data_IF_770116439530
#
_entry.id   IF_770116439530
#
_cell.length_a   1.000
_cell.length_b   1.000
_cell.length_c   1.000
_cell.angle_alpha   90.00
_cell.angle_beta   90.00
_cell.angle_gamma   90.00
#
_symmetry.space_group_name_H-M   'P 1'
#
loop_
_entity.id
_entity.type
_entity.pdbx_description
1 polymer ?
#
# COMPACT_ATOMS: atom_id res chain seq x y z
N UNK A 1 48.42 -10.99 17.60
CA UNK A 1 48.14 -10.72 17.35
C UNK A 1 47.33 -11.00 16.93
N UNK A 2 47.10 -10.70 16.48
CA UNK A 2 46.27 -10.89 16.29
C UNK A 2 45.17 -10.97 15.61
N UNK A 3 44.55 -10.68 15.61
CA UNK A 3 44.22 -10.41 14.76
C UNK A 3 43.26 -10.01 14.88
N UNK A 4 42.91 -9.84 14.25
CA UNK A 4 42.10 -9.77 13.89
C UNK A 4 41.31 -9.55 13.15
N UNK A 5 41.47 -9.52 13.12
CA UNK A 5 40.54 -9.44 12.47
C UNK A 5 39.17 -9.47 12.34
N UNK A 6 39.38 -9.55 11.24
CA UNK A 6 38.31 -9.95 11.65
C UNK A 6 37.46 -9.31 10.76
N UNK A 7 37.24 -9.29 11.08
CA UNK A 7 36.53 -9.13 10.48
C UNK A 7 35.88 -8.66 9.83
N UNK A 8 35.83 -8.74 9.67
CA UNK A 8 35.05 -8.44 8.56
C UNK A 8 34.21 -8.42 7.77
N UNK A 9 34.12 -9.26 8.34
CA UNK A 9 33.33 -9.10 7.79
C UNK A 9 32.31 -8.67 7.39
N UNK A 10 32.02 -8.64 7.27
CA UNK A 10 31.13 -8.53 7.11
C UNK A 10 30.27 -8.44 6.67
N UNK A 11 30.21 -7.78 6.68
CA UNK A 11 29.29 -8.09 6.18
C UNK A 11 28.75 -7.75 5.07
N UNK A 12 28.81 -7.92 5.24
CA UNK A 12 28.25 -7.54 4.50
C UNK A 12 27.33 -8.06 3.39
N UNK A 13 27.11 -8.38 3.78
CA UNK A 13 26.38 -9.05 3.33
C UNK A 13 25.12 -7.72 2.86
N UNK A 14 24.99 -8.09 3.26
CA UNK A 14 24.76 -7.56 3.03
C UNK A 14 23.77 -7.25 2.26
N UNK A 15 23.85 -7.11 1.96
CA UNK A 15 22.83 -6.90 1.23
C UNK A 15 22.60 -6.98 0.23
N UNK A 16 22.09 -6.98 -0.32
CA UNK A 16 21.77 -7.82 -0.35
C UNK A 16 20.75 -7.92 -1.43
N UNK A 17 19.92 -8.01 -1.48
CA UNK A 17 19.24 -8.45 -1.37
C UNK A 17 18.64 -7.32 -2.52
N UNK A 18 17.59 -7.31 -3.22
CA UNK A 18 17.08 -6.41 -4.32
C UNK A 18 15.54 -6.45 -3.71
N UNK A 19 15.57 -6.80 -2.40
CA UNK A 19 13.97 -6.17 -1.47
C UNK A 19 14.35 -4.66 -0.58
N UNK A 20 12.73 -4.21 -1.21
CA UNK A 20 13.47 -2.82 -0.57
C UNK A 20 12.12 -2.87 0.56
N UNK A 21 12.30 -2.44 1.72
CA UNK A 21 11.48 -2.50 2.51
C UNK A 21 10.85 -1.01 2.57
N UNK A 22 9.17 -0.88 2.47
CA UNK A 22 7.92 0.45 2.18
C UNK A 22 7.39 0.55 3.36
N UNK A 23 7.53 1.47 3.73
CA UNK A 23 6.81 2.09 4.82
C UNK A 23 5.60 2.43 4.63
N UNK A 24 4.91 2.58 3.37
CA UNK A 24 3.68 2.99 3.16
C UNK A 24 3.00 1.36 2.96
N UNK A 25 4.19 0.51 2.44
CA UNK A 25 3.16 -0.55 1.95
C UNK A 25 3.11 -1.66 3.80
N UNK A 26 4.17 -1.59 4.59
CA UNK A 26 4.07 -1.89 5.66
C UNK A 26 2.48 -1.61 6.39
N UNK A 27 3.00 -0.24 6.56
CA UNK A 27 1.37 0.63 7.14
C UNK A 27 0.38 -0.10 6.74
N UNK A 28 0.09 -0.21 5.35
CA UNK A 28 -1.01 -1.05 4.71
C UNK A 28 -1.35 -2.14 5.64
N UNK A 29 -0.54 -3.13 5.25
CA UNK A 29 -0.69 -4.36 5.95
C UNK A 29 -0.98 -4.28 7.27
N UNK A 30 -0.44 -2.83 8.28
CA UNK A 30 -0.81 -3.37 9.31
C UNK A 30 -2.28 -2.71 9.86
N UNK A 31 -3.02 -1.96 8.88
CA UNK A 31 -4.26 -1.53 8.86
C UNK A 31 -5.38 -2.48 8.42
N UNK A 32 -4.52 -3.10 7.60
CA UNK A 32 -5.63 -4.02 6.97
C UNK A 32 -6.11 -4.92 7.94
N UNK A 33 -4.60 -5.59 8.54
CA UNK A 33 -4.55 -6.40 9.69
C UNK A 33 -5.65 -6.39 10.29
N UNK A 34 -6.09 -4.91 10.81
CA UNK A 34 -6.70 -4.29 12.01
C UNK A 34 -8.57 -3.49 11.47
N UNK A 35 -8.61 -4.20 9.90
CA UNK A 35 -9.94 -4.11 9.66
C UNK A 35 -10.03 -3.45 8.87
N UNK A 36 -9.41 -2.68 8.04
CA UNK A 36 -9.34 -1.48 7.01
C UNK A 36 -9.72 -2.17 6.02
N UNK A 37 -10.80 -1.12 5.49
CA UNK A 37 -11.07 -1.74 3.89
C UNK A 37 -10.02 -1.22 3.03
N UNK A 38 -9.87 -2.20 1.94
CA UNK A 38 -9.29 -2.26 1.25
C UNK A 38 -9.52 -2.19 -0.24
N UNK A 39 -9.33 -1.25 -0.59
CA UNK A 39 -9.78 -0.41 -2.32
C UNK A 39 -8.77 -0.30 -3.37
N UNK A 40 -8.82 -0.96 -4.21
CA UNK A 40 -8.02 -0.78 -5.43
C UNK A 40 -8.79 0.19 -6.42
N UNK A 41 -8.17 1.12 -6.41
CA UNK A 41 -8.46 2.25 -7.27
C UNK A 41 -8.08 2.29 -8.91
N UNK A 42 -7.36 1.32 -9.28
CA UNK A 42 -7.23 0.70 -10.87
C UNK A 42 -8.08 0.33 -11.67
N UNK A 43 -8.10 0.28 -13.02
CA UNK A 43 -9.15 -0.07 -13.61
C UNK A 43 -9.50 -1.40 -13.48
N UNK A 44 -11.01 -1.78 -13.87
CA UNK A 44 -11.37 -2.90 -14.21
C UNK A 44 -10.67 -4.55 -14.48
N UNK A 45 -10.27 -3.89 -15.68
CA UNK A 45 -9.32 -5.05 -16.02
C UNK A 45 -7.92 -5.06 -15.44
N UNK A 46 -7.67 -3.92 -15.07
CA UNK A 46 -6.09 -4.23 -14.39
C UNK A 46 -6.52 -5.12 -13.13
N UNK A 47 -7.85 -4.74 -12.51
CA UNK A 47 -8.12 -5.63 -11.21
C UNK A 47 -8.40 -7.42 -11.75
N UNK A 48 -8.59 -7.48 -12.43
CA UNK A 48 -9.07 -8.87 -13.05
C UNK A 48 -8.31 -10.01 -13.36
N UNK A 49 -6.73 -8.80 -13.43
CA UNK A 49 -5.54 -9.50 -13.71
C UNK A 49 -5.14 -9.82 -12.57
N UNK A 50 -5.22 -9.51 -11.08
CA UNK A 50 -5.00 -9.72 -10.02
C UNK A 50 -4.57 -8.41 -9.26
N UNK A 51 -5.21 -8.45 -7.56
CA UNK A 51 -5.31 -7.82 -6.84
C UNK A 51 -4.98 -8.44 -5.24
N UNK A 52 -5.37 -7.56 -4.80
CA UNK A 52 -5.20 -7.86 -3.20
C UNK A 52 -6.40 -8.62 -2.58
N UNK A 53 -6.15 -9.66 -1.85
CA UNK A 53 -7.16 -10.22 -1.26
C UNK A 53 -8.20 -9.78 -0.09
N UNK A 54 -9.76 -9.69 -0.54
CA UNK A 54 -10.56 -8.91 -0.41
C UNK A 54 -10.93 -7.51 -0.74
N UNK A 55 -9.60 -6.96 -1.47
CA UNK A 55 -9.75 -5.98 -2.05
C UNK A 55 -11.40 -5.72 -2.88
N UNK A 56 -11.61 -4.76 -2.60
CA UNK A 56 -12.82 -4.04 -3.29
C UNK A 56 -12.56 -3.02 -4.85
N UNK A 57 -12.84 -3.02 -5.97
CA UNK A 57 -12.00 -2.22 -6.89
C UNK A 57 -13.52 -0.71 -7.11
N UNK A 58 -12.86 0.31 -6.61
CA UNK A 58 -13.65 1.16 -6.98
C UNK A 58 -12.45 2.20 -7.68
N UNK A 59 -12.73 2.24 -9.12
CA UNK A 59 -12.01 2.93 -9.80
C UNK A 59 -11.30 4.12 -9.59
N UNK A 60 -10.14 4.72 -9.99
CA UNK A 60 -10.16 6.53 -9.49
C UNK A 60 -11.25 7.21 -10.06
N UNK A 61 -11.43 7.02 -11.53
CA UNK A 61 -12.69 7.72 -12.03
C UNK A 61 -13.97 7.84 -11.27
N UNK A 62 -14.06 6.85 -10.30
CA UNK A 62 -15.63 6.48 -9.61
C UNK A 62 -15.54 6.66 -8.15
N UNK A 63 -14.61 7.05 -7.86
CA UNK A 63 -14.29 6.90 -6.28
C UNK A 63 -15.28 8.06 -5.25
N UNK A 64 -15.65 8.78 -6.62
CA UNK A 64 -16.74 10.35 -6.05
C UNK A 64 -17.97 9.36 -5.61
N UNK A 65 -18.30 8.84 -6.69
CA UNK A 65 -19.95 7.93 -6.20
C UNK A 65 -19.77 6.36 -5.56
N UNK A 66 -18.69 5.66 -5.46
CA UNK A 66 -18.49 4.61 -4.66
C UNK A 66 -18.20 5.02 -3.31
N UNK A 67 -17.76 6.03 -2.99
CA UNK A 67 -17.32 6.46 -1.35
C UNK A 67 -18.55 7.15 -0.67
N UNK A 68 -19.84 7.53 -1.24
CA UNK A 68 -20.85 8.48 -0.70
C UNK A 68 -21.75 8.03 0.73
N UNK A 69 -21.14 6.44 0.31
CA UNK A 69 -21.65 5.78 1.23
C UNK A 69 -20.89 4.99 2.83
N UNK A 70 -19.81 5.60 2.35
CA UNK A 70 -18.96 5.16 3.15
C UNK A 70 -18.62 6.29 4.53
N UNK A 71 -18.42 5.53 6.18
CA UNK A 71 -18.03 6.80 6.86
C UNK A 71 -17.21 7.34 6.71
N UNK A 72 -17.08 8.60 7.01
CA UNK A 72 -16.42 9.38 6.81
C UNK A 72 -15.20 8.95 7.66
N UNK A 73 -15.33 7.78 9.23
CA UNK A 73 -13.69 7.92 9.96
C UNK A 73 -13.45 6.38 9.66
N UNK A 74 -14.06 5.80 8.42
CA UNK A 74 -13.57 4.35 8.37
C UNK A 74 -12.31 3.87 8.02
N UNK A 75 -11.74 3.32 8.68
CA UNK A 75 -10.43 2.98 7.90
C UNK A 75 -9.80 2.34 6.90
N UNK A 76 -9.62 3.09 5.93
CA UNK A 76 -9.36 2.33 4.79
C UNK A 76 -7.94 3.00 3.94
N UNK A 77 -7.63 1.65 3.29
CA UNK A 77 -6.27 1.16 2.36
C UNK A 77 -6.59 1.49 1.18
N UNK A 78 -5.64 2.32 0.48
CA UNK A 78 -5.97 2.98 -1.20
C UNK A 78 -5.04 1.91 -1.83
N UNK A 79 -4.56 1.50 -2.81
CA UNK A 79 -3.50 0.90 -3.50
C UNK A 79 -4.06 1.36 -5.16
N UNK A 80 -3.19 1.20 -6.25
CA UNK A 80 -2.96 1.53 -7.40
C UNK A 80 -1.99 0.17 -7.64
N UNK A 81 -1.31 0.80 -8.92
CA UNK A 81 -0.57 0.39 -9.56
C UNK A 81 1.21 0.54 -9.03
N UNK A 82 1.07 1.87 -8.62
CA UNK A 82 2.52 2.31 -8.44
C UNK A 82 2.35 3.71 -7.57
N UNK A 83 1.09 3.78 -6.78
CA UNK A 83 1.07 4.30 -6.11
C UNK A 83 0.45 6.15 -6.13
N UNK A 84 0.49 6.60 -7.46
CA UNK A 84 0.50 7.80 -8.00
C UNK A 84 -1.33 7.97 -8.26
N UNK A 85 -2.49 6.93 -8.91
CA UNK A 85 -3.66 6.73 -9.03
C UNK A 85 -4.27 7.06 -7.67
N UNK A 86 -3.77 6.03 -6.62
CA UNK A 86 -3.81 6.20 -4.94
C UNK A 86 -3.71 7.60 -4.61
N UNK A 87 -2.83 7.60 -4.76
CA UNK A 87 -2.60 9.51 -4.11
C UNK A 87 -3.74 10.45 -4.42
N UNK A 88 -4.00 10.13 -5.88
CA UNK A 88 -4.93 11.31 -6.08
C UNK A 88 -6.09 10.96 -5.28
N UNK A 89 -6.65 9.84 -5.50
CA UNK A 89 -7.56 9.23 -4.40
C UNK A 89 -7.58 9.70 -2.98
N UNK A 90 -6.29 9.74 -2.58
CA UNK A 90 -6.56 9.81 -1.21
C UNK A 90 -6.52 11.25 -1.18
N UNK A 91 -6.11 12.22 -1.75
CA UNK A 91 -6.51 13.82 -1.87
C UNK A 91 -7.82 14.38 -1.54
N UNK A 92 -8.55 13.65 -2.57
CA UNK A 92 -9.74 13.99 -3.08
C UNK A 92 -10.38 13.42 -1.54
N UNK A 93 -10.49 12.24 -1.25
CA UNK A 93 -10.85 12.08 -0.10
C UNK A 93 -10.49 12.53 1.13
N UNK A 94 -9.76 12.81 1.22
CA UNK A 94 -9.13 13.54 2.52
C UNK A 94 -10.00 15.45 2.32
N UNK A 95 -10.06 15.73 1.40
CA UNK A 95 -10.73 16.97 0.76
C UNK A 95 -12.49 16.71 1.16
N UNK A 96 -12.83 15.24 1.07
CA UNK A 96 -14.21 15.43 1.27
C UNK A 96 -14.65 14.86 2.65
N UNK A 97 -13.63 14.90 3.69
CA UNK A 97 -13.53 14.79 5.41
C UNK A 97 -12.74 13.57 5.62
N UNK A 98 -13.02 12.57 4.95
CA UNK A 98 -12.14 11.04 5.38
C UNK A 98 -11.30 11.09 6.11
N UNK A 99 -10.95 10.37 7.22
CA UNK A 99 -10.50 11.08 8.33
C UNK A 99 -9.26 9.93 8.37
N UNK A 100 -9.60 8.56 7.98
CA UNK A 100 -8.40 7.45 8.15
C UNK A 100 -8.39 6.75 7.15
N UNK A 101 -7.96 7.76 5.86
CA UNK A 101 -6.88 7.19 4.72
C UNK A 101 -5.87 6.68 4.76
N UNK A 102 -4.97 5.92 3.73
CA UNK A 102 -3.76 5.75 3.64
C UNK A 102 -3.72 4.86 2.63
N UNK A 103 -2.68 5.73 1.54
CA UNK A 103 -2.45 5.26 0.13
C UNK A 103 -1.11 4.13 0.47
N UNK A 104 -1.21 2.93 0.13
CA UNK A 104 -0.02 2.20 0.33
C UNK A 104 0.59 1.71 -0.48
N UNK A 105 0.43 2.31 -2.06
CA UNK A 105 1.25 2.46 -2.93
C UNK A 105 0.70 1.54 -4.10
N UNK A 106 1.44 0.24 -4.85
CA UNK A 106 1.57 -0.28 -5.57
C UNK A 106 1.03 -1.51 -5.23
N UNK A 107 0.15 -2.24 -6.32
CA UNK A 107 0.10 -3.76 -5.41
C UNK A 107 1.24 -4.44 -5.40
N UNK A 108 2.37 -4.45 -6.41
CA UNK A 108 3.40 -5.26 -6.62
C UNK A 108 4.51 -4.72 -5.04
N UNK A 109 4.50 -3.57 -4.67
CA UNK A 109 5.35 -3.01 -3.66
C UNK A 109 4.35 -3.55 -2.49
N UNK A 110 2.93 -3.60 -2.14
CA UNK A 110 2.29 -4.94 -1.03
C UNK A 110 2.26 -6.03 -1.02
N UNK A 111 2.54 -6.62 -2.20
CA UNK A 111 2.98 -8.01 -2.42
C UNK A 111 4.23 -8.32 -1.67
N UNK A 112 5.44 -7.46 -2.22
CA UNK A 112 6.68 -7.74 -1.59
C UNK A 112 6.89 -7.29 -0.35
N UNK A 113 5.96 -6.55 0.29
CA UNK A 113 5.82 -6.02 1.90
C UNK A 113 5.12 -6.57 3.11
N UNK A 114 4.86 -7.99 2.01
CA UNK A 114 3.94 -8.68 3.06
C UNK A 114 4.23 -9.08 4.40
#
# INVERSE_FOLDING_TARGET
MKSLLSLSALCIALFSSGVYASERAETGWELIEKGALVVDVRTPAEFEQGHLDNAINYPLSEVATHFTKIDKDQPIVLYCRSGNRSGQAYQFLRAQGFTQIHNAGGLIEMQENQ
#
